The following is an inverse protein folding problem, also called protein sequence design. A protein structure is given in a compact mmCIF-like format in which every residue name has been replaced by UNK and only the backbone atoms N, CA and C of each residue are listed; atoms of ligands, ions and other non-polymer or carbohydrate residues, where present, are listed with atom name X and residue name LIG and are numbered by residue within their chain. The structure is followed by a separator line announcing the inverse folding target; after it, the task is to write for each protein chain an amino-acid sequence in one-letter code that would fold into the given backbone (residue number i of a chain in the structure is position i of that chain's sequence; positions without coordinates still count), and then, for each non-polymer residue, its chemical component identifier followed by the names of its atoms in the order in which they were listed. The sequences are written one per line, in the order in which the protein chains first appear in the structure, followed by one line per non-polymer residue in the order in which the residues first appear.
data_IF_810603123376
#
_entry.id   IF_810603123376
#
_cell.length_a   1.000
_cell.length_b   1.000
_cell.length_c   1.000
_cell.angle_alpha   90.00
_cell.angle_beta   90.00
_cell.angle_gamma   90.00
#
_symmetry.space_group_name_H-M   'P 1'
#
loop_
_entity.id
_entity.type
_entity.pdbx_description
1 polymer ?
#
# COMPACT_ATOMS: atom_id res chain seq x y z
N UNK A 1 -63.55 19.81 -12.44
CA UNK A 1 -64.82 19.25 -11.68
C UNK A 1 -64.30 18.51 -10.69
N UNK A 2 -64.31 18.62 -9.48
CA UNK A 2 -64.30 19.69 -8.36
C UNK A 2 -64.19 19.31 -7.24
N UNK A 3 -63.44 19.94 -6.47
CA UNK A 3 -62.91 19.94 -5.14
C UNK A 3 -63.32 21.02 -4.10
N UNK A 4 -63.74 20.25 -2.79
CA UNK A 4 -63.34 21.11 -1.64
C UNK A 4 -63.30 20.22 -0.61
N UNK A 5 -62.05 20.13 0.00
CA UNK A 5 -61.77 21.47 0.83
C UNK A 5 -63.43 21.13 2.30
N UNK A 6 -62.89 21.39 3.62
CA UNK A 6 -61.73 21.38 4.61
C UNK A 6 -62.33 20.70 5.84
N UNK A 7 -61.28 20.85 7.13
CA UNK A 7 -60.01 21.92 7.93
C UNK A 7 -59.74 21.28 9.00
N UNK A 8 -58.69 21.19 9.38
CA UNK A 8 -58.22 21.75 11.24
C UNK A 8 -56.92 21.84 11.20
N UNK A 9 -56.09 23.15 11.74
CA UNK A 9 -54.82 22.71 12.06
C UNK A 9 -54.87 22.93 13.82
N UNK A 10 -53.71 22.26 14.36
CA UNK A 10 -53.79 22.30 15.83
C UNK A 10 -52.19 22.86 16.31
N UNK A 11 -51.78 24.14 16.51
CA UNK A 11 -50.59 23.92 16.32
C UNK A 11 -50.06 23.30 18.28
N UNK A 12 -49.26 23.28 18.78
CA UNK A 12 -48.50 23.43 19.97
C UNK A 12 -46.54 23.44 19.74
N UNK A 13 -46.49 24.41 20.77
CA UNK A 13 -44.99 25.28 20.01
C UNK A 13 -43.68 24.33 20.86
N UNK A 14 -42.23 24.39 20.35
CA UNK A 14 -41.11 25.28 20.79
C UNK A 14 -40.13 23.81 21.44
N UNK A 15 -39.24 23.79 20.21
CA UNK A 15 -38.02 23.41 20.48
C UNK A 15 -37.02 23.68 19.90
N UNK A 16 -36.58 24.72 19.56
CA UNK A 16 -35.40 25.34 18.98
C UNK A 16 -33.81 24.52 18.86
N UNK A 17 -33.99 23.87 18.14
CA UNK A 17 -32.35 23.34 18.55
C UNK A 17 -31.21 23.87 17.24
N UNK A 18 -30.27 24.22 18.13
CA UNK A 18 -28.84 25.40 17.03
C UNK A 18 -28.76 24.55 15.67
N UNK A 19 -28.15 24.97 14.76
CA UNK A 19 -27.38 24.98 13.33
C UNK A 19 -25.81 24.17 14.02
N UNK A 20 -25.80 22.68 13.40
CA UNK A 20 -24.69 22.40 13.65
C UNK A 20 -24.10 23.22 12.69
N UNK A 21 -22.76 23.59 13.42
CA UNK A 21 -21.18 24.29 12.10
C UNK A 21 -20.84 23.13 12.42
N UNK A 22 -20.46 22.67 10.75
CA UNK A 22 -19.25 21.73 10.61
C UNK A 22 -17.87 22.13 10.39
N UNK A 23 -17.50 23.24 11.46
CA UNK A 23 -16.04 23.03 11.48
C UNK A 23 -15.09 21.83 11.26
N UNK A 24 -13.83 21.53 10.67
CA UNK A 24 -13.23 20.89 10.42
C UNK A 24 -12.28 20.27 11.57
N UNK A 25 -12.29 18.87 11.74
CA UNK A 25 -11.87 18.38 12.77
C UNK A 25 -10.21 19.16 13.27
N UNK A 26 -10.26 19.59 14.30
CA UNK A 26 -8.97 20.28 15.00
C UNK A 26 -8.68 18.73 15.59
N UNK A 27 -6.77 18.25 15.34
CA UNK A 27 -6.70 17.18 15.97
C UNK A 27 -6.00 17.81 17.70
N UNK A 28 -6.57 16.96 18.68
CA UNK A 28 -6.43 17.16 20.12
C UNK A 28 -4.57 16.78 20.35
N UNK A 29 -4.61 17.83 20.97
CA UNK A 29 -2.89 16.78 21.08
C UNK A 29 -2.63 16.59 22.82
N UNK A 30 -1.99 15.47 23.14
CA UNK A 30 -1.77 15.12 24.36
C UNK A 30 -1.72 16.29 25.82
N UNK A 31 -3.00 16.27 26.59
CA UNK A 31 -2.56 17.84 27.46
C UNK A 31 -1.56 17.36 28.45
N UNK A 32 -0.92 18.32 28.66
CA UNK A 32 0.43 18.13 29.99
C UNK A 32 0.06 17.58 31.11
N UNK A 33 -0.95 17.62 31.00
CA UNK A 33 -1.54 16.73 32.15
C UNK A 33 -1.52 15.66 31.96
N UNK A 34 -2.08 14.91 30.94
CA UNK A 34 -1.45 13.07 30.32
C UNK A 34 -0.18 12.67 30.10
N UNK A 35 0.38 14.08 29.96
CA UNK A 35 2.23 13.87 30.33
C UNK A 35 2.47 13.64 31.16
N UNK A 36 2.14 14.53 32.36
CA UNK A 36 2.21 14.39 33.52
C UNK A 36 1.92 13.32 34.45
N UNK A 37 0.41 12.79 34.07
CA UNK A 37 0.53 11.09 34.72
C UNK A 37 1.31 10.01 34.14
N UNK A 38 1.97 10.16 32.93
CA UNK A 38 2.44 8.92 32.28
C UNK A 38 3.82 8.70 32.74
N UNK A 39 4.50 10.39 33.33
CA UNK A 39 5.47 10.20 33.97
C UNK A 39 5.57 10.18 35.63
N UNK A 40 4.68 10.25 35.82
CA UNK A 40 4.01 9.85 37.83
C UNK A 40 4.03 8.39 37.46
N UNK A 41 3.21 7.73 36.71
CA UNK A 41 3.26 6.12 36.89
C UNK A 41 4.96 5.35 36.33
N UNK A 42 5.11 5.82 35.77
CA UNK A 42 6.76 5.44 35.38
C UNK A 42 7.22 5.47 36.24
N UNK A 43 7.12 6.65 36.95
CA UNK A 43 7.89 6.98 38.29
C UNK A 43 7.64 5.69 39.44
N UNK A 44 6.41 5.13 39.51
CA UNK A 44 6.10 4.53 40.43
C UNK A 44 6.17 3.18 39.97
N UNK A 45 6.78 2.76 38.80
CA UNK A 45 7.54 1.61 38.32
C UNK A 45 8.98 2.04 38.62
N UNK A 46 9.52 2.62 39.06
CA UNK A 46 10.78 2.64 39.62
C UNK A 46 11.31 3.17 38.42
N UNK A 47 11.26 3.83 37.26
CA UNK A 47 11.98 3.73 35.91
C UNK A 47 12.66 5.71 36.15
N UNK A 48 13.28 6.23 36.17
CA UNK A 48 14.18 7.60 36.59
C UNK A 48 13.96 8.21 35.17
N UNK A 49 13.62 9.64 35.40
CA UNK A 49 14.10 10.84 34.23
C UNK A 49 14.88 10.55 33.84
N UNK A 50 15.94 10.21 33.97
CA UNK A 50 17.00 10.11 33.21
C UNK A 50 17.29 8.35 31.88
N UNK A 51 16.31 7.14 32.67
CA UNK A 51 16.60 5.88 31.53
C UNK A 51 15.11 6.49 30.44
N UNK A 52 13.86 7.46 31.31
CA UNK A 52 12.66 7.40 30.45
C UNK A 52 13.58 8.34 29.10
N UNK A 53 14.43 9.52 29.09
CA UNK A 53 14.91 9.76 27.69
C UNK A 53 16.00 8.78 27.32
N UNK A 54 16.28 7.69 27.27
CA UNK A 54 17.67 6.83 26.74
C UNK A 54 16.65 6.09 25.79
N UNK A 55 15.35 6.19 26.20
CA UNK A 55 14.04 5.03 25.64
C UNK A 55 14.21 5.88 24.34
N UNK A 56 13.82 7.24 24.46
CA UNK A 56 13.56 8.30 23.24
C UNK A 56 14.61 8.72 22.97
N UNK A 57 15.63 8.13 22.91
CA UNK A 57 16.98 8.76 22.18
C UNK A 57 17.87 7.02 21.62
N UNK A 58 17.66 5.89 21.68
CA UNK A 58 18.28 4.94 21.33
C UNK A 58 17.73 4.61 20.00
N UNK A 59 16.90 5.50 19.02
CA UNK A 59 17.01 5.19 17.69
C UNK A 59 18.14 6.16 17.14
N UNK A 60 19.37 5.82 17.18
CA UNK A 60 21.16 6.70 17.56
C UNK A 60 22.14 5.69 17.99
N UNK A 61 22.89 4.82 17.04
CA UNK A 61 23.85 4.06 17.08
C UNK A 61 24.81 4.79 17.72
N UNK A 62 25.46 4.10 18.56
CA UNK A 62 27.41 3.74 18.49
C UNK A 62 28.68 3.66 20.02
N UNK A 63 28.97 2.56 20.04
CA UNK A 63 29.96 2.00 20.64
C UNK A 63 30.15 1.74 22.20
N UNK A 64 30.95 0.53 21.68
CA UNK A 64 31.72 0.05 22.70
C UNK A 64 32.54 -1.10 21.98
N UNK A 65 34.15 -1.00 21.81
CA UNK A 65 35.31 -1.96 20.81
C UNK A 65 35.47 -2.00 22.43
N UNK A 66 36.47 -3.61 22.40
CA UNK A 66 36.82 -4.56 21.41
C UNK A 66 37.27 -5.84 22.27
N UNK A 67 37.08 -7.25 21.10
CA UNK A 67 37.80 -8.09 21.45
C UNK A 67 37.95 -8.60 20.18
N UNK A 68 38.87 -9.47 20.17
CA UNK A 68 39.66 -10.51 19.04
C UNK A 68 39.11 -11.92 19.05
N UNK A 69 38.55 -11.92 17.87
CA UNK A 69 38.37 -12.86 17.04
C UNK A 69 38.72 -12.67 15.48
N UNK A 70 39.08 -13.17 14.70
CA UNK A 70 39.12 -12.61 12.63
C UNK A 70 37.33 -13.00 12.75
N UNK A 71 36.88 -11.77 11.93
CA UNK A 71 35.48 -11.79 10.95
C UNK A 71 35.86 -13.17 10.08
N UNK A 72 35.21 -13.83 9.85
CA UNK A 72 35.64 -14.62 8.70
C UNK A 72 35.42 -13.77 6.89
N UNK A 73 36.42 -13.79 6.40
CA UNK A 73 36.32 -13.02 4.72
C UNK A 73 35.20 -13.60 4.65
N UNK A 74 34.71 -12.38 4.08
CA UNK A 74 33.42 -13.03 3.23
C UNK A 74 33.33 -13.36 1.73
N UNK A 75 33.44 -14.95 2.24
CA UNK A 75 33.50 -15.53 1.15
C UNK A 75 32.94 -15.75 -0.10
N UNK A 76 33.42 -14.99 -1.13
CA UNK A 76 32.73 -14.49 -2.33
C UNK A 76 31.06 -15.21 -2.60
N UNK A 77 30.57 -14.41 -2.07
CA UNK A 77 29.61 -14.39 -2.42
C UNK A 77 29.25 -14.19 -4.57
N UNK A 78 29.79 -14.40 -4.78
CA UNK A 78 29.51 -14.51 -6.19
C UNK A 78 28.41 -14.27 -6.41
N UNK A 79 27.55 -13.33 -7.16
CA UNK A 79 26.19 -13.58 -7.47
C UNK A 79 25.58 -14.52 -7.97
N UNK A 80 24.26 -15.45 -7.40
CA UNK A 80 23.58 -16.01 -8.14
C UNK A 80 22.75 -15.39 -9.31
N UNK A 81 23.76 -15.17 -10.46
CA UNK A 81 22.71 -15.35 -11.34
C UNK A 81 21.28 -16.64 -11.41
N UNK A 82 20.27 -15.97 -10.84
CA UNK A 82 19.43 -17.32 -10.44
C UNK A 82 18.33 -16.74 -9.88
N UNK A 83 17.98 -15.61 -9.12
CA UNK A 83 17.17 -14.98 -8.75
C UNK A 83 16.56 -13.56 -8.77
N UNK A 84 15.90 -13.19 -8.95
CA UNK A 84 15.73 -11.54 -8.97
C UNK A 84 15.39 -10.41 -7.51
N UNK A 85 15.27 -11.56 -6.00
CA UNK A 85 15.43 -10.58 -5.29
C UNK A 85 16.09 -11.01 -4.42
N UNK A 86 16.39 -10.00 -2.74
CA UNK A 86 17.47 -9.83 -1.74
C UNK A 86 16.72 -11.02 -0.80
N UNK A 87 15.52 -10.94 -0.67
CA UNK A 87 14.76 -11.44 0.64
C UNK A 87 15.05 -12.89 0.92
N UNK A 88 15.45 -13.53 2.16
CA UNK A 88 14.66 -14.90 2.60
C UNK A 88 13.27 -15.62 2.24
N UNK A 89 13.21 -16.21 0.95
CA UNK A 89 11.94 -16.74 0.71
C UNK A 89 11.27 -17.49 1.69
N UNK A 90 12.12 -17.94 2.55
CA UNK A 90 11.39 -18.93 3.61
C UNK A 90 9.81 -18.68 4.36
N UNK A 91 9.69 -17.44 4.52
CA UNK A 91 8.42 -16.54 5.10
C UNK A 91 7.34 -16.59 4.30
N UNK A 92 7.37 -17.01 2.40
CA UNK A 92 6.55 -16.54 1.59
C UNK A 92 6.17 -17.63 0.72
N UNK A 93 5.08 -17.74 -0.25
CA UNK A 93 5.27 -18.27 -1.31
C UNK A 93 5.66 -17.90 -2.37
N UNK A 94 6.48 -18.85 -2.70
CA UNK A 94 7.55 -18.65 -3.62
C UNK A 94 6.84 -18.54 -5.49
N UNK A 95 7.38 -17.62 -6.36
CA UNK A 95 6.83 -17.56 -7.65
C UNK A 95 8.28 -17.49 -7.99
N UNK A 96 8.53 -17.73 -9.70
CA UNK A 96 9.78 -17.44 -10.37
C UNK A 96 10.53 -16.27 -10.31
N UNK A 97 9.32 -15.29 -10.04
CA UNK A 97 10.06 -13.68 -10.07
C UNK A 97 9.90 -12.98 -8.72
N UNK A 98 9.22 -13.63 -7.49
CA UNK A 98 8.40 -12.85 -6.83
C UNK A 98 8.02 -13.67 -5.57
N UNK A 99 8.01 -12.65 -4.41
CA UNK A 99 7.37 -13.42 -3.04
C UNK A 99 6.14 -13.00 -2.91
N UNK A 100 5.35 -14.27 -1.94
CA UNK A 100 3.73 -13.74 -1.96
C UNK A 100 4.00 -13.83 -0.64
N UNK A 101 3.34 -12.81 -0.03
CA UNK A 101 2.88 -13.05 1.24
C UNK A 101 2.05 -13.86 2.34
N UNK A 102 2.70 -14.78 3.18
CA UNK A 102 2.17 -15.32 4.26
C UNK A 102 0.87 -14.58 4.50
N UNK A 103 -0.10 -14.94 4.46
CA UNK A 103 -1.57 -13.84 4.99
C UNK A 103 -2.05 -14.19 6.83
N UNK A 104 -1.36 -15.43 6.88
CA UNK A 104 -1.70 -16.28 8.16
C UNK A 104 -0.35 -15.31 9.15
N UNK A 105 0.79 -14.79 8.74
CA UNK A 105 1.78 -14.20 9.55
C UNK A 105 1.67 -13.21 9.82
N UNK A 106 0.74 -12.36 9.44
CA UNK A 106 0.43 -11.18 9.72
C UNK A 106 -0.43 -10.47 11.26
N UNK A 107 0.04 -9.97 12.11
CA UNK A 107 -0.72 -9.26 12.83
C UNK A 107 -0.77 -7.61 12.54
N UNK A 108 -1.39 -7.15 13.17
CA UNK A 108 -1.56 -5.67 12.73
C UNK A 108 -1.88 -5.14 11.42
N UNK A 109 -2.27 -3.65 11.53
CA UNK A 109 -2.46 -3.35 10.13
C UNK A 109 -1.16 -2.83 8.99
N UNK A 110 -0.32 -2.85 9.66
CA UNK A 110 1.29 -2.28 9.10
C UNK A 110 1.44 -3.85 9.18
N UNK A 111 1.87 -3.99 7.28
CA UNK A 111 2.86 -5.64 7.37
C UNK A 111 4.53 -4.69 7.50
N UNK A 112 5.01 -6.23 8.07
CA UNK A 112 6.48 -6.27 8.52
C UNK A 112 7.43 -5.73 6.91
N UNK A 113 8.38 -5.38 7.35
CA UNK A 113 9.18 -5.13 6.16
C UNK A 113 9.94 -5.88 5.28
N UNK A 114 10.17 -7.09 6.46
CA UNK A 114 10.34 -8.99 5.84
C UNK A 114 9.41 -9.33 5.55
N UNK A 115 7.76 -9.46 5.67
CA UNK A 115 7.23 -10.02 4.95
C UNK A 115 6.08 -9.19 3.91
N UNK A 116 6.60 -8.16 3.73
CA UNK A 116 6.05 -7.42 2.74
C UNK A 116 6.26 -8.08 1.13
N UNK A 117 5.38 -8.22 0.68
CA UNK A 117 5.52 -8.78 -0.97
C UNK A 117 6.35 -8.42 -1.83
N UNK A 118 7.15 -9.08 -2.59
CA UNK A 118 8.08 -8.69 -3.66
C UNK A 118 7.50 -9.22 -4.82
N UNK A 119 7.38 -7.81 -5.78
CA UNK A 119 6.71 -8.63 -7.74
C UNK A 119 8.32 -7.81 -8.13
N UNK A 120 9.08 -8.35 -8.85
CA UNK A 120 9.93 -7.67 -9.67
C UNK A 120 9.88 -8.35 -11.26
N UNK A 121 10.31 -7.25 -11.77
CA UNK A 121 10.39 -7.81 -13.56
C UNK A 121 11.84 -8.33 -13.83
N UNK A 122 12.65 -7.10 -13.10
CA UNK A 122 14.29 -7.74 -13.46
C UNK A 122 14.91 -7.71 -11.87
N UNK A 123 16.02 -8.71 -11.92
CA UNK A 123 16.89 -8.35 -10.48
C UNK A 123 16.69 -7.12 -9.58
N UNK A 124 16.58 -7.05 -8.56
CA UNK A 124 16.90 -5.98 -7.67
C UNK A 124 18.45 -5.37 -7.82
N UNK A 125 18.46 -4.04 -8.27
CA UNK A 125 19.67 -3.40 -8.57
C UNK A 125 20.15 -3.05 -7.56
N UNK A 126 21.64 -2.93 -7.60
CA UNK A 126 22.33 -2.61 -6.37
C UNK A 126 22.98 -1.13 -6.36
N UNK A 127 22.35 -0.04 -5.60
CA UNK A 127 22.60 1.47 -6.11
C UNK A 127 23.44 1.87 -4.82
N UNK A 128 24.35 2.18 -5.23
CA UNK A 128 24.84 3.66 -4.52
C UNK A 128 24.36 4.81 -4.28
N UNK A 129 24.40 5.16 -2.93
CA UNK A 129 23.39 6.34 -3.12
C UNK A 129 24.68 7.52 -2.96
N UNK A 130 25.63 7.46 -2.80
CA UNK A 130 26.62 8.54 -3.10
C UNK A 130 26.25 9.28 -4.41
N UNK A 131 25.81 8.31 -5.48
CA UNK A 131 26.42 8.69 -7.06
C UNK A 131 24.49 8.78 -7.74
N UNK A 132 23.69 8.40 -6.79
CA UNK A 132 22.15 8.47 -6.91
C UNK A 132 22.04 10.15 -7.28
N UNK A 133 21.25 9.73 -8.18
CA UNK A 133 20.49 11.27 -9.07
C UNK A 133 19.05 10.90 -9.22
N UNK A 134 17.64 11.43 -8.88
CA UNK A 134 16.71 11.79 -9.82
C UNK A 134 16.80 12.84 -10.48
N UNK A 135 16.40 12.21 -12.01
CA UNK A 135 16.50 13.18 -13.21
C UNK A 135 14.86 13.76 -13.21
N UNK A 136 14.42 14.74 -13.09
CA UNK A 136 13.15 14.85 -13.65
C UNK A 136 13.45 16.26 -14.99
N UNK A 137 12.64 15.82 -15.90
CA UNK A 137 12.45 16.03 -17.79
C UNK A 137 10.92 15.96 -17.94
N UNK A 138 11.14 16.86 -19.42
CA UNK A 138 10.07 16.80 -20.11
C UNK A 138 9.74 17.64 -21.26
N UNK A 139 8.62 17.83 -21.49
CA UNK A 139 8.40 19.25 -22.31
C UNK A 139 7.36 19.97 -21.41
N UNK A 140 6.84 19.56 -20.66
CA UNK A 140 5.56 20.03 -19.67
C UNK A 140 6.38 21.05 -18.18
N UNK A 141 7.60 21.20 -18.14
CA UNK A 141 8.28 21.69 -17.51
C UNK A 141 9.34 22.92 -17.65
N UNK A 142 9.51 24.33 -16.82
CA UNK A 142 10.25 25.54 -17.27
C UNK A 142 11.73 24.66 -17.28
N UNK A 143 12.41 24.08 -16.35
CA UNK A 143 13.92 23.51 -16.62
C UNK A 143 13.81 21.77 -16.19
N UNK A 144 14.45 21.24 -16.87
CA UNK A 144 14.91 19.97 -15.99
C UNK A 144 15.84 20.23 -14.77
N UNK A 145 15.59 19.54 -13.48
CA UNK A 145 16.35 19.35 -11.99
C UNK A 145 17.13 17.69 -12.28
N UNK A 146 17.77 17.95 -11.24
CA UNK A 146 18.83 16.46 -11.06
C UNK A 146 18.72 16.73 -9.37
N UNK A 147 18.25 15.84 -8.90
CA UNK A 147 18.06 15.88 -7.12
C UNK A 147 18.50 14.09 -6.55
N UNK A 148 19.56 14.58 -5.73
CA UNK A 148 20.25 13.76 -5.25
C UNK A 148 19.05 13.17 -3.48
N UNK A 149 19.29 12.30 -3.31
CA UNK A 149 18.58 11.48 -1.67
C UNK A 149 18.86 12.45 -0.92
N UNK A 150 19.34 13.64 -0.32
CA UNK A 150 19.71 14.20 0.82
C UNK A 150 18.16 15.54 -0.51
N UNK A 151 19.01 16.21 -0.68
CA UNK A 151 17.44 17.08 -2.05
C UNK A 151 16.34 16.95 -1.44
N UNK A 152 16.25 15.44 -1.98
CA UNK A 152 14.57 14.88 -1.29
C UNK A 152 14.29 14.60 -0.11
N UNK A 153 15.20 14.35 0.98
CA UNK A 153 15.07 14.40 2.34
C UNK A 153 14.82 15.75 2.67
N UNK A 154 15.09 17.28 2.59
CA UNK A 154 15.30 18.01 2.72
C UNK A 154 13.94 18.97 2.85
N UNK A 155 13.28 18.44 1.64
CA UNK A 155 11.40 18.82 0.88
C UNK A 155 11.03 18.76 2.44
N UNK A 156 9.55 19.52 2.66
CA UNK A 156 8.58 18.79 3.07
C UNK A 156 8.12 17.37 2.65
N UNK A 157 8.18 16.51 4.18
CA UNK A 157 7.88 15.07 4.13
C UNK A 157 6.76 14.58 4.74
N UNK A 158 5.55 14.07 3.80
CA UNK A 158 4.27 13.53 4.11
C UNK A 158 4.80 11.96 4.53
N UNK A 159 3.47 11.51 5.35
CA UNK A 159 3.84 9.97 5.47
C UNK A 159 1.92 9.25 5.96
N UNK A 160 2.31 8.47 5.00
CA UNK A 160 0.49 7.56 3.96
C UNK A 160 0.65 6.33 4.61
N UNK A 161 0.15 5.75 5.21
CA UNK A 161 -0.22 3.97 5.61
C UNK A 161 -1.27 3.76 4.25
N UNK A 162 -0.34 3.25 3.30
CA UNK A 162 -0.67 2.66 2.32
C UNK A 162 -0.97 1.27 1.76
N UNK A 163 -1.93 0.62 1.27
CA UNK A 163 -1.48 -0.67 1.02
C UNK A 163 -1.56 -0.22 -0.68
N UNK A 164 0.00 -1.55 -1.07
CA UNK A 164 0.34 -2.04 -2.58
C UNK A 164 -0.63 -3.40 -3.00
N UNK A 165 -1.26 -3.45 -4.43
CA UNK A 165 -1.87 -4.87 -4.59
C UNK A 165 -1.35 -4.68 -5.94
N UNK A 166 -0.63 -5.79 -6.47
CA UNK A 166 0.04 -6.55 -7.65
C UNK A 166 -1.34 -6.85 -8.31
N UNK A 167 -1.53 -6.05 -9.41
CA UNK A 167 -2.45 -6.27 -10.47
C UNK A 167 -2.51 -7.46 -11.13
N UNK A 168 -1.84 -8.47 -10.59
CA UNK A 168 -1.78 -9.95 -10.69
C UNK A 168 -2.00 -10.95 -9.67
N UNK A 169 -2.43 -10.33 -8.13
CA UNK A 169 -3.33 -10.94 -7.09
C UNK A 169 -4.05 -11.35 -7.33
N UNK A 170 -4.46 -13.02 -7.25
CA UNK A 170 -5.80 -13.52 -7.13
C UNK A 170 -5.86 -14.50 -8.54
N UNK A 171 -4.25 -14.49 -9.48
CA UNK A 171 -4.64 -15.34 -10.61
C UNK A 171 -5.07 -16.71 -10.74
N UNK A 172 -4.25 -17.26 -9.41
CA UNK A 172 -4.74 -19.06 -9.21
C UNK A 172 -5.64 -19.39 -9.41
N UNK A 173 -7.13 -18.33 -8.88
CA UNK A 173 -8.29 -18.68 -8.92
C UNK A 173 -8.98 -18.43 -10.23
N UNK A 174 -8.67 -18.02 -11.53
CA UNK A 174 -9.07 -17.25 -12.41
C UNK A 174 -9.24 -18.86 -13.40
N UNK A 175 -8.49 -19.68 -13.59
CA UNK A 175 -9.35 -21.03 -14.00
C UNK A 175 -10.14 -22.01 -13.26
N UNK A 176 -10.26 -21.65 -12.08
CA UNK A 176 -11.78 -21.99 -11.31
C UNK A 176 -13.07 -21.04 -11.72
N UNK A 177 -12.78 -20.09 -13.00
CA UNK A 177 -14.35 -19.32 -13.51
C UNK A 177 -14.28 -19.65 -14.94
N UNK A 178 -13.23 -19.10 -15.46
CA UNK A 178 -13.17 -20.02 -16.99
C UNK A 178 -12.91 -20.79 -17.49
N UNK A 179 -12.37 -22.22 -16.78
CA UNK A 179 -11.86 -23.44 -17.21
C UNK A 179 -10.24 -23.32 -17.71
N UNK A 180 -9.60 -22.73 -17.54
CA UNK A 180 -7.92 -21.96 -18.12
C UNK A 180 -7.16 -21.42 -17.12
N UNK A 181 -6.15 -21.51 -16.86
CA UNK A 181 -5.33 -20.97 -16.14
C UNK A 181 -5.00 -19.72 -16.64
N UNK A 182 -4.67 -18.48 -16.40
CA UNK A 182 -4.63 -17.14 -16.67
C UNK A 182 -2.74 -17.07 -17.00
N UNK A 183 -2.44 -16.78 -17.89
CA UNK A 183 -0.76 -16.20 -17.45
C UNK A 183 -0.30 -15.23 -17.21
N UNK A 184 0.78 -15.52 -16.58
CA UNK A 184 1.74 -14.95 -15.45
C UNK A 184 2.12 -15.66 -14.13
N UNK A 185 2.65 -14.96 -13.21
CA UNK A 185 3.02 -15.55 -11.81
C UNK A 185 1.60 -15.68 -11.05
N UNK A 186 0.83 -16.96 -10.56
CA UNK A 186 0.01 -17.71 -10.12
C UNK A 186 -0.06 -17.37 -8.76
N UNK A 187 -0.54 -15.98 -8.47
CA UNK A 187 -0.63 -15.48 -6.64
C UNK A 187 -2.16 -15.89 -6.72
N UNK A 188 -1.98 -15.99 -5.21
CA UNK A 188 -2.83 -16.63 -4.26
C UNK A 188 -3.71 -15.11 -3.97
N UNK A 189 -3.70 -15.14 -2.82
CA UNK A 189 -3.90 -13.62 -2.21
C UNK A 189 -3.06 -12.85 -1.31
N UNK A 190 -1.68 -13.03 -1.38
CA UNK A 190 -0.58 -12.38 -0.58
C UNK A 190 -0.10 -11.50 -1.42
N UNK A 191 -0.94 -11.26 -3.02
CA UNK A 191 0.02 -10.35 -3.54
C UNK A 191 0.11 -8.93 -3.21
N UNK A 192 -0.43 -8.18 -1.83
CA UNK A 192 -0.78 -6.99 -1.34
C UNK A 192 0.04 -7.17 0.28
N UNK A 193 0.25 -6.08 0.20
CA UNK A 193 0.68 -5.81 1.51
C UNK A 193 0.06 -3.64 1.81
N UNK A 194 0.63 -3.93 3.19
CA UNK A 194 0.65 -2.11 4.00
C UNK A 194 0.99 -1.87 4.71
N UNK A 195 1.90 -0.85 4.27
CA UNK A 195 3.06 0.36 4.86
C UNK A 195 2.54 1.24 5.47
N UNK A 196 3.38 2.23 5.95
CA UNK A 196 3.52 3.58 6.15
C UNK A 196 5.14 3.80 5.54
N UNK A 197 4.33 4.90 4.22
CA UNK A 197 5.49 5.51 3.35
C UNK A 197 5.77 6.94 3.52
N UNK A 198 7.21 7.22 3.68
CA UNK A 198 7.52 8.35 3.88
C UNK A 198 8.33 9.01 2.99
N UNK A 199 8.18 9.93 2.35
CA UNK A 199 8.93 10.94 1.70
C UNK A 199 8.03 12.17 1.00
N UNK A 200 8.55 13.43 0.41
CA UNK A 200 8.06 14.29 -0.23
C UNK A 200 7.15 14.14 -1.25
N UNK A 201 5.86 14.75 -1.44
CA UNK A 201 4.82 14.82 -2.37
C UNK A 201 5.39 14.58 -3.64
N UNK A 202 5.17 14.17 -4.61
CA UNK A 202 5.39 14.03 -6.51
C UNK A 202 5.03 15.45 -6.88
N UNK A 203 3.79 16.40 -6.34
CA UNK A 203 3.37 17.53 -6.11
C UNK A 203 4.87 18.37 -5.65
N UNK A 204 5.29 17.94 -4.86
CA UNK A 204 6.24 19.19 -4.16
C UNK A 204 7.85 19.01 -5.09
N UNK A 205 7.73 18.04 -5.85
CA UNK A 205 9.48 17.35 -6.55
C UNK A 205 9.05 18.55 -8.15
N UNK A 206 7.87 18.11 -8.57
CA UNK A 206 7.05 18.70 -10.23
C UNK A 206 7.37 19.92 -9.76
N UNK A 207 6.90 20.71 -8.78
CA UNK A 207 7.21 22.08 -8.90
C UNK A 207 8.48 22.70 -8.59
N UNK A 208 9.35 22.07 -8.10
CA UNK A 208 10.91 22.25 -8.68
C UNK A 208 11.40 22.40 -9.63
N UNK A 209 10.86 21.95 -10.77
CA UNK A 209 10.98 21.93 -12.36
C UNK A 209 9.99 22.80 -12.70
N UNK A 210 9.36 23.42 -12.33
CA UNK A 210 8.11 24.36 -12.72
C UNK A 210 6.91 23.83 -13.61
N UNK A 211 6.59 23.15 -13.19
CA UNK A 211 5.30 22.39 -13.64
C UNK A 211 4.63 22.93 -14.35
N UNK A 212 4.52 22.69 -15.66
CA UNK A 212 3.75 23.69 -16.63
C UNK A 212 1.84 23.69 -16.42
N UNK A 213 0.88 23.96 -16.98
CA UNK A 213 -0.11 24.27 -16.62
C UNK A 213 -0.67 23.43 -18.51
N UNK A 214 0.42 22.89 -19.18
CA UNK A 214 0.13 22.23 -20.52
C UNK A 214 0.37 20.56 -20.17
N UNK A 215 1.20 20.23 -18.51
CA UNK A 215 1.22 18.90 -18.74
C UNK A 215 -0.18 17.74 -18.60
N UNK A 216 0.02 16.81 -18.73
CA UNK A 216 -1.03 15.61 -19.61
C UNK A 216 -0.71 14.31 -18.74
N UNK A 217 0.53 13.92 -18.62
CA UNK A 217 0.74 12.41 -17.94
C UNK A 217 2.21 13.10 -17.05
N UNK A 218 2.59 12.34 -16.45
CA UNK A 218 3.60 11.94 -16.03
C UNK A 218 4.14 10.29 -15.72
N UNK A 219 5.20 9.97 -16.47
CA UNK A 219 6.13 8.90 -16.35
C UNK A 219 7.12 8.47 -14.92
N UNK A 220 7.23 7.43 -14.46
CA UNK A 220 8.02 7.09 -13.34
C UNK A 220 8.65 6.02 -13.98
N UNK A 221 9.94 6.35 -13.86
CA UNK A 221 10.68 5.18 -14.77
C UNK A 221 12.39 4.67 -13.61
N UNK A 222 11.99 3.26 -13.41
CA UNK A 222 12.81 2.48 -12.58
C UNK A 222 14.32 2.31 -13.22
N UNK A 223 15.15 2.35 -12.32
CA UNK A 223 16.95 1.65 -12.20
C UNK A 223 16.69 0.07 -12.92
N UNK A 224 15.88 -0.41 -12.98
CA UNK A 224 15.80 -1.70 -13.06
C UNK A 224 16.21 -2.37 -14.71
N UNK A 225 16.98 -3.47 -15.10
CA UNK A 225 17.33 -4.13 -16.60
C UNK A 225 15.82 -4.23 -16.74
N UNK A 226 15.48 -3.04 -18.22
CA UNK A 226 14.55 -2.69 -18.79
C UNK A 226 13.67 -1.31 -18.41
N UNK A 227 14.28 -0.30 -17.35
CA UNK A 227 13.69 0.47 -16.95
C UNK A 227 12.00 0.96 -17.08
N UNK A 228 11.51 -0.19 -15.77
CA UNK A 228 9.96 0.11 -15.85
C UNK A 228 9.43 1.30 -15.55
N UNK A 229 8.72 1.10 -16.57
CA UNK A 229 7.87 3.09 -16.62
C UNK A 229 6.63 2.45 -16.46
N UNK A 230 5.72 3.43 -15.67
CA UNK A 230 3.98 3.24 -15.43
C UNK A 230 3.74 4.75 -15.66
N UNK A 231 3.16 5.59 -16.54
CA UNK A 231 3.00 6.47 -16.83
C UNK A 231 1.60 6.59 -15.74
N UNK A 232 1.04 8.09 -15.26
CA UNK A 232 -0.30 8.17 -14.66
C UNK A 232 -1.01 9.46 -15.68
N UNK A 233 -1.77 10.03 -15.19
CA UNK A 233 -2.36 11.15 -15.64
C UNK A 233 -1.46 12.47 -14.53
N UNK A 234 -1.80 13.43 -15.25
CA UNK A 234 -0.87 14.42 -14.26
C UNK A 234 -2.18 15.20 -12.68
N UNK A 235 -3.32 14.65 -13.10
CA UNK A 235 -4.12 15.04 -11.82
C UNK A 235 -3.61 14.17 -10.47
N UNK A 236 -3.73 12.65 -10.99
CA UNK A 236 -2.90 11.68 -10.04
C UNK A 236 -1.54 12.24 -9.77
N UNK A 237 -0.49 12.58 -10.23
CA UNK A 237 0.46 12.61 -9.89
C UNK A 237 0.57 14.17 -8.98
N UNK A 238 -0.03 15.15 -9.01
CA UNK A 238 -0.65 16.64 -8.10
C UNK A 238 -1.57 15.80 -6.70
N UNK A 239 -1.67 14.41 -6.74
CA UNK A 239 -2.47 14.17 -5.52
C UNK A 239 -1.46 14.31 -4.25
N UNK A 240 -2.18 14.54 -3.43
CA UNK A 240 -1.34 15.34 -2.02
C UNK A 240 -0.85 13.84 -1.37
N UNK A 241 -1.37 12.40 -1.58
CA UNK A 241 -1.17 11.24 -1.06
C UNK A 241 -0.02 10.21 -1.94
N UNK A 242 0.55 10.80 -3.67
CA UNK A 242 1.48 10.55 -4.01
C UNK A 242 2.72 10.83 -4.03
N UNK A 243 3.44 10.07 -3.53
CA UNK A 243 4.87 10.46 -2.63
C UNK A 243 5.94 10.14 -3.58
N UNK A 244 7.22 10.48 -3.69
CA UNK A 244 8.41 9.51 -4.00
C UNK A 244 9.21 9.11 -2.25
N UNK A 245 8.38 8.25 -1.62
CA UNK A 245 8.95 7.60 -0.73
C UNK A 245 10.59 7.18 -0.80
N UNK A 246 11.03 7.40 0.49
CA UNK A 246 12.79 6.94 0.60
C UNK A 246 12.56 6.29 1.60
N UNK A 247 11.19 6.02 2.98
CA UNK A 247 10.99 5.64 4.18
C UNK A 247 10.08 4.68 4.04
N UNK A 248 9.94 3.27 4.64
CA UNK A 248 9.09 2.26 4.63
C UNK A 248 8.95 1.74 6.05
N UNK A 249 8.33 2.25 6.94
CA UNK A 249 7.54 1.98 8.01
C UNK A 249 8.79 2.04 8.92
N UNK A 250 9.16 3.63 9.20
CA UNK A 250 10.10 4.22 9.91
C UNK A 250 11.33 3.79 9.42
N UNK A 251 12.09 3.25 8.63
CA UNK A 251 13.26 2.95 8.28
C UNK A 251 13.43 3.49 6.47
N UNK A 252 15.05 3.45 5.94
CA UNK A 252 14.89 3.56 5.04
C UNK A 252 14.54 2.37 3.94
N UNK A 253 14.30 2.30 3.09
CA UNK A 253 13.49 1.55 1.78
C UNK A 253 14.56 0.21 1.97
N UNK A 254 13.80 -0.74 2.26
CA UNK A 254 14.59 -2.09 1.59
C UNK A 254 15.01 -2.26 0.33
N UNK A 255 16.12 -2.97 -0.45
CA UNK A 255 16.94 -3.29 -1.52
C UNK A 255 15.38 -3.37 -2.36
N UNK A 256 14.36 -4.77 -2.35
CA UNK A 256 13.15 -4.99 -2.62
C UNK A 256 12.50 -4.36 -3.15
N UNK A 257 12.32 -3.00 -2.04
CA UNK A 257 11.20 -2.19 -2.37
C UNK A 257 11.49 -0.85 -2.63
N UNK A 258 12.63 -0.85 -3.33
CA UNK A 258 13.05 0.16 -4.05
C UNK A 258 14.09 1.14 -3.75
N UNK A 259 14.72 1.07 -2.62
CA UNK A 259 16.01 1.46 -1.95
C UNK A 259 16.98 2.55 -3.41
N UNK A 260 17.14 3.67 -3.18
CA UNK A 260 16.55 4.59 -2.33
C UNK A 260 15.51 5.22 -2.33
N UNK A 261 14.55 5.24 -3.17
CA UNK A 261 13.54 6.17 -3.59
C UNK A 261 12.47 5.66 -5.05
N UNK A 262 11.26 5.68 -4.49
CA UNK A 262 10.50 4.55 -5.22
C UNK A 262 9.20 5.97 -5.27
N UNK A 263 8.33 5.47 -6.53
CA UNK A 263 6.44 6.40 -6.14
C UNK A 263 5.76 5.32 -5.14
N UNK A 264 5.26 6.06 -4.83
CA UNK A 264 3.88 5.69 -4.18
C UNK A 264 2.55 6.06 -4.46
N UNK A 265 1.83 5.31 -4.43
CA UNK A 265 0.50 6.05 -5.72
C UNK A 265 -0.91 5.03 -4.80
N UNK A 266 -1.30 5.43 -3.45
CA UNK A 266 -2.06 4.98 -2.71
C UNK A 266 -3.24 4.74 -3.31
N UNK A 267 -3.97 3.47 -3.33
CA UNK A 267 -4.94 3.42 -3.81
C UNK A 267 -5.17 2.75 -5.31
N UNK A 268 -4.31 3.29 -6.33
CA UNK A 268 -3.52 2.50 -7.62
C UNK A 268 -3.01 1.18 -7.82
N UNK A 269 -3.02 0.29 -8.63
CA UNK A 269 -2.14 -0.40 -8.52
C UNK A 269 -0.66 -0.77 -8.66
N UNK A 270 -0.32 -1.38 -7.72
CA UNK A 270 1.19 -1.58 -7.38
C UNK A 270 2.23 -1.01 -8.28
N UNK A 271 1.94 -1.72 -9.54
CA UNK A 271 2.57 -1.25 -10.74
C UNK A 271 2.69 0.02 -10.51
N UNK A 272 2.22 1.01 -10.47
CA UNK A 272 2.36 2.74 -10.78
C UNK A 272 2.97 3.15 -9.54
N UNK A 273 3.42 2.47 -8.72
CA UNK A 273 4.51 2.51 -7.44
C UNK A 273 5.76 2.41 -7.72
N UNK A 274 6.17 2.80 -8.47
CA UNK A 274 7.49 2.44 -9.53
C UNK A 274 8.37 3.02 -8.18
N UNK A 275 9.28 1.29 -8.91
CA UNK A 275 10.92 0.97 -7.62
C UNK A 275 12.18 1.64 -8.39
N UNK A 276 12.69 1.75 -7.23
CA UNK A 276 14.48 2.22 -7.40
C UNK A 276 14.00 3.48 -9.19
N UNK A 277 13.44 4.35 -8.67
CA UNK A 277 12.74 5.92 -9.17
C UNK A 277 14.61 6.21 -9.78
N UNK A 278 14.49 6.68 -11.23
CA UNK A 278 15.99 7.41 -11.62
C UNK A 278 15.57 8.37 -12.35
N UNK A 279 14.69 8.46 -12.96
CA UNK A 279 13.64 9.51 -14.03
C UNK A 279 12.30 9.76 -13.51
N UNK A 280 11.68 10.89 -13.55
CA UNK A 280 10.71 11.33 -13.99
C UNK A 280 10.33 12.38 -15.33
N UNK A 281 9.69 11.91 -16.36
CA UNK A 281 9.00 12.56 -17.58
C UNK A 281 7.50 13.44 -17.50
N UNK A 282 7.55 14.21 -17.57
CA UNK A 282 6.88 15.43 -17.64
C UNK A 282 5.85 15.97 -18.92
N UNK A 283 4.97 15.14 -19.71
CA UNK A 283 4.38 15.58 -21.01
C UNK A 283 3.71 16.79 -21.21
N UNK A 284 3.44 17.25 -22.43
CA UNK A 284 1.88 17.78 -22.66
C UNK A 284 1.05 16.55 -23.27
N UNK A 285 2.02 15.96 -23.79
CA UNK A 285 1.21 14.28 -24.58
C UNK A 285 1.24 13.25 -23.63
N UNK A 286 -0.47 12.29 -23.71
CA UNK A 286 -0.45 11.11 -22.68
C UNK A 286 1.14 10.69 -23.73
N UNK A 287 1.50 9.91 -22.20
CA UNK A 287 2.50 9.06 -22.90
C UNK A 287 2.13 7.37 -22.52
N UNK A 288 2.83 6.54 -23.88
CA UNK A 288 2.46 5.30 -24.10
C UNK A 288 3.51 4.26 -23.44
N UNK A 289 3.87 3.52 -22.89
CA UNK A 289 4.86 2.52 -22.22
C UNK A 289 4.31 1.25 -22.77
N UNK A 290 4.99 0.16 -22.67
CA UNK A 290 4.65 -1.45 -22.62
C UNK A 290 3.77 -1.74 -21.33
N UNK A 291 3.74 -0.61 -20.11
CA UNK A 291 3.08 -0.91 -18.85
C UNK A 291 1.85 -0.47 -19.05
N UNK A 292 1.69 0.70 -19.84
CA UNK A 292 0.07 1.22 -20.06
C UNK A 292 -0.73 0.96 -21.20
N UNK A 293 -0.13 0.47 -22.81
CA UNK A 293 0.06 -0.18 -24.31
C UNK A 293 -0.62 -1.41 -24.09
N UNK A 294 0.19 -2.16 -23.73
CA UNK A 294 -0.10 -3.71 -23.74
C UNK A 294 0.05 -5.11 -22.61
N UNK A 295 0.48 -4.35 -21.78
CA UNK A 295 0.81 -4.91 -20.15
C UNK A 295 0.43 -4.11 -19.01
N UNK A 296 -0.40 -4.78 -18.51
CA UNK A 296 -1.53 -4.05 -17.35
C UNK A 296 -2.66 -3.33 -17.98
N UNK A 297 -3.24 -3.95 -18.89
CA UNK A 297 -4.60 -4.02 -19.64
C UNK A 297 -5.57 -4.51 -19.02
N UNK A 298 -6.90 -3.99 -18.88
CA UNK A 298 -8.42 -5.20 -19.06
C UNK A 298 -8.41 -5.10 -20.23
N UNK A 299 -8.96 -6.61 -20.70
CA UNK A 299 -9.56 -6.89 -22.23
C UNK A 299 -10.84 -7.64 -22.09
N UNK A 300 -11.47 -7.73 -22.91
CA UNK A 300 -13.15 -8.54 -22.64
C UNK A 300 -14.29 -7.23 -23.50
N UNK A 301 -15.43 -7.71 -23.30
CA UNK A 301 -16.70 -6.91 -24.21
C UNK A 301 -16.80 -5.62 -23.52
N UNK A 302 -16.43 -5.81 -21.82
CA UNK A 302 -16.31 -4.70 -21.40
C UNK A 302 -15.35 -3.66 -21.27
N UNK A 303 -14.29 -3.89 -22.27
CA UNK A 303 -13.12 -2.99 -22.37
C UNK A 303 -12.30 -3.32 -23.91
N UNK A 304 -13.20 -2.80 -25.05
CA UNK A 304 -13.18 -2.62 -26.45
C UNK A 304 -11.57 -2.32 -27.07
N UNK A 305 -10.97 -2.64 -27.65
CA UNK A 305 -9.49 -2.03 -27.39
C UNK A 305 -9.47 -0.90 -28.55
N UNK A 306 -10.51 -0.72 -29.24
CA UNK A 306 -10.84 0.09 -30.46
C UNK A 306 -11.24 1.65 -29.70
N UNK A 307 -11.86 1.99 -28.05
CA UNK A 307 -11.80 2.82 -27.23
C UNK A 307 -10.80 2.97 -26.79
N UNK A 308 -9.89 2.37 -26.23
CA UNK A 308 -8.46 2.57 -25.74
C UNK A 308 -7.48 2.88 -26.47
N UNK A 309 -7.69 2.49 -27.78
CA UNK A 309 -6.38 2.75 -28.79
C UNK A 309 -5.52 3.69 -28.50
N UNK A 310 -4.01 4.05 -28.58
CA UNK A 310 -3.41 2.85 -28.96
C UNK A 310 -3.17 1.87 -28.16
N UNK A 311 -3.77 1.20 -27.36
CA UNK A 311 -3.69 0.34 -26.21
C UNK A 311 -4.55 -0.89 -26.43
N UNK A 312 -4.09 -2.10 -26.12
CA UNK A 312 -4.42 -3.33 -26.54
C UNK A 312 -5.86 -3.62 -25.12
N UNK A 313 -6.43 -2.66 -24.57
CA UNK A 313 -7.64 -2.29 -24.03
C UNK A 313 -7.25 -1.60 -22.77
N UNK A 314 -8.34 -1.13 -21.75
CA UNK A 314 -8.37 -0.29 -20.96
C UNK A 314 -7.29 -0.50 -19.68
N UNK A 315 -6.26 0.33 -19.46
CA UNK A 315 -5.04 0.35 -18.67
C UNK A 315 -5.63 0.36 -16.96
N UNK A 316 -5.19 -0.42 -16.51
CA UNK A 316 -5.80 -0.85 -15.09
C UNK A 316 -4.87 0.45 -14.35
N UNK A 317 -5.94 1.57 -13.71
CA UNK A 317 -5.64 2.23 -12.78
C UNK A 317 -5.61 1.61 -11.17
N UNK A 318 -6.93 1.65 -11.02
CA UNK A 318 -7.56 1.40 -9.37
C UNK A 318 -7.62 -0.32 -9.45
N UNK A 319 -7.81 -0.71 -8.23
CA UNK A 319 -7.94 -2.40 -7.65
C UNK A 319 -9.70 -2.58 -7.87
N UNK A 320 -10.02 -3.53 -7.31
CA UNK A 320 -11.72 -3.74 -6.95
C UNK A 320 -11.45 -3.83 -5.23
N UNK A 321 -12.66 -4.10 -4.81
CA UNK A 321 -13.36 -4.32 -3.11
C UNK A 321 -12.65 -5.83 -3.27
N UNK A 322 -12.03 -6.15 -2.51
CA UNK A 322 -11.55 -7.39 -2.32
C UNK A 322 -11.36 -7.73 -0.51
N UNK A 323 -11.29 -9.05 -0.28
CA UNK A 323 -11.43 -9.64 1.28
C UNK A 323 -10.52 -10.58 1.33
N UNK A 324 -9.78 -11.09 1.82
CA UNK A 324 -9.15 -12.25 2.11
C UNK A 324 -9.18 -13.01 3.71
N UNK A 325 -9.35 -14.13 3.99
CA UNK A 325 -8.90 -14.88 5.33
C UNK A 325 -7.72 -15.24 5.37
N UNK A 326 -7.13 -14.58 6.46
CA UNK A 326 -5.19 -14.74 6.89
C UNK A 326 -5.43 -16.17 7.06
N UNK A 327 -5.62 -16.89 6.62
CA UNK A 327 -5.14 -18.45 6.72
C UNK A 327 -4.53 -19.46 5.59
N UNK A 328 -3.59 -20.59 5.85
CA UNK A 328 -3.26 -21.22 4.62
C UNK A 328 -4.56 -21.52 3.77
N UNK A 329 -4.25 -21.90 2.58
CA UNK A 329 -5.26 -22.56 2.05
C UNK A 329 -4.81 -24.03 1.36
N UNK A 330 -5.25 -25.28 1.50
CA UNK A 330 -6.31 -25.54 3.04
C UNK A 330 -5.54 -25.29 4.51
N UNK A 331 -6.18 -25.13 5.07
CA UNK A 331 -6.08 -24.89 6.84
C UNK A 331 -6.48 -25.99 7.48
N UNK A 332 -5.90 -26.54 8.43
CA UNK A 332 -6.74 -27.33 9.46
C UNK A 332 -6.85 -26.56 10.80
N UNK A 333 -8.66 -26.81 11.16
CA UNK A 333 -8.82 -25.97 12.32
C UNK A 333 -9.82 -27.17 13.05
N UNK A 334 -9.08 -26.80 15.14
CA UNK A 334 -9.86 -27.48 15.51
C UNK A 334 -11.33 -27.37 15.54
N UNK A 335 -12.44 -28.66 16.18
CA UNK A 335 -13.52 -28.27 16.02
C UNK A 335 -14.25 -27.41 17.62
N UNK A 336 -14.90 -26.75 17.41
CA UNK A 336 -15.53 -25.97 18.16
C UNK A 336 -15.06 -24.23 17.84
N UNK A 337 -15.30 -23.60 18.63
CA UNK A 337 -15.24 -21.97 18.63
C UNK A 337 -13.62 -21.69 18.05
N UNK A 338 -13.47 -21.26 16.95
CA UNK A 338 -12.61 -20.56 16.32
C UNK A 338 -12.11 -19.17 16.07
N UNK A 339 -11.62 -18.53 16.51
CA UNK A 339 -11.45 -16.84 16.34
C UNK A 339 -10.98 -17.03 14.90
N UNK A 340 -11.28 -16.38 13.90
CA UNK A 340 -11.09 -16.40 12.42
C UNK A 340 -10.90 -14.82 11.80
N UNK A 341 -9.65 -14.05 11.23
CA UNK A 341 -9.46 -13.43 11.08
C UNK A 341 -9.12 -12.64 9.54
N UNK A 342 -8.93 -11.95 9.09
CA UNK A 342 -8.63 -11.55 8.06
C UNK A 342 -8.43 -9.84 7.10
N UNK A 343 -7.91 -9.70 6.02
CA UNK A 343 -7.65 -8.11 5.67
C UNK A 343 -9.07 -8.24 4.31
N UNK A 344 -9.26 -6.64 4.00
CA UNK A 344 -10.18 -6.45 3.33
C UNK A 344 -9.73 -4.74 2.81
N UNK A 345 -9.68 -4.55 1.65
CA UNK A 345 -9.10 -3.39 1.04
C UNK A 345 -10.19 -2.78 -0.12
N UNK A 346 -10.42 -1.74 -0.17
CA UNK A 346 -10.82 -0.81 -1.62
C UNK A 346 -10.07 0.43 -2.06
N UNK A 347 -10.08 0.65 -3.46
CA UNK A 347 -9.23 1.50 -3.94
C UNK A 347 -9.57 3.21 -3.66
N UNK A 348 -11.07 3.33 -3.09
CA UNK A 348 -11.20 4.23 -3.29
C UNK A 348 -11.88 5.09 -1.62
N UNK A 349 -11.37 4.79 -0.04
CA UNK A 349 -11.70 4.64 0.60
C UNK A 349 -11.80 3.15 1.65
N UNK A 350 -12.02 3.38 2.62
CA UNK A 350 -12.67 1.86 3.55
C UNK A 350 -13.87 1.10 3.39
N UNK A 351 -13.43 0.03 3.57
CA UNK A 351 -14.44 -0.71 3.50
C UNK A 351 -15.58 -0.52 4.57
N UNK A 352 -16.59 -0.40 4.25
CA UNK A 352 -17.38 -0.05 5.17
C UNK A 352 -18.00 -1.10 5.98
N UNK A 353 -18.32 -2.82 5.22
CA UNK A 353 -18.67 -3.82 5.71
C UNK A 353 -17.97 -5.30 5.52
N UNK A 354 -17.84 -6.05 6.09
CA UNK A 354 -17.23 -7.61 5.75
C UNK A 354 -17.80 -8.73 6.05
N UNK A 355 -18.61 -9.33 4.96
CA UNK A 355 -19.41 -10.38 5.74
C UNK A 355 -18.58 -11.91 5.80
N UNK A 356 -18.98 -12.88 5.95
CA UNK A 356 -18.44 -14.22 5.73
C UNK A 356 -19.94 -15.02 5.76
N UNK A 357 -18.72 -16.53 5.24
CA UNK A 357 -20.23 -17.44 5.32
C UNK A 357 -19.43 -18.96 5.46
N UNK A 358 -20.37 -19.94 5.89
CA UNK A 358 -19.58 -21.24 5.80
C UNK A 358 -20.23 -22.37 5.65
N UNK A 359 -21.23 -22.33 4.70
CA UNK A 359 -22.22 -22.66 4.14
C UNK A 359 -22.27 -22.93 2.24
N UNK A 360 -21.75 -22.08 2.12
CA UNK A 360 -21.11 -21.80 0.88
C UNK A 360 -21.62 -20.30 0.01
N UNK A 361 -22.06 -19.84 1.36
CA UNK A 361 -22.87 -18.32 0.55
C UNK A 361 -24.22 -18.53 1.02
N UNK A 362 -25.12 -19.63 1.25
CA UNK A 362 -26.08 -19.57 1.76
C UNK A 362 -26.63 -18.61 2.29
N UNK A 363 -25.73 -18.66 3.76
CA UNK A 363 -26.51 -17.64 4.53
C UNK A 363 -25.16 -16.66 4.57
N UNK A 364 -24.98 -15.37 5.15
CA UNK A 364 -23.92 -14.33 5.26
C UNK A 364 -24.10 -13.68 6.74
N UNK A 365 -23.38 -13.84 7.38
CA UNK A 365 -22.92 -13.05 8.62
C UNK A 365 -21.61 -11.88 8.63
N UNK A 366 -22.13 -10.95 9.86
CA UNK A 366 -21.33 -9.82 9.18
C UNK A 366 -20.32 -9.85 10.43
N UNK A 367 -18.62 -9.87 10.05
CA UNK A 367 -17.57 -10.05 10.52
C UNK A 367 -17.43 -8.38 11.28
N UNK A 368 -16.48 -8.63 12.15
CA UNK A 368 -16.14 -7.34 13.27
C UNK A 368 -14.58 -6.65 12.64
N UNK A 369 -14.85 -5.63 12.32
CA UNK A 369 -13.57 -4.51 11.12
C UNK A 369 -13.16 -3.86 12.50
N UNK A 370 -11.86 -4.33 12.91
CA UNK A 370 -11.15 -3.58 13.70
C UNK A 370 -10.15 -2.47 13.28
N UNK A 371 -10.04 -1.25 14.44
CA UNK A 371 -9.32 -0.27 14.62
C UNK A 371 -7.96 -0.21 14.40
N UNK A 372 -7.20 0.65 13.78
CA UNK A 372 -7.57 1.85 13.18
C UNK A 372 -7.86 0.95 11.78
N UNK A 373 -9.23 1.98 11.21
CA UNK A 373 -9.38 2.24 9.90
C UNK A 373 -8.89 3.31 9.43
N UNK A 374 -7.94 3.18 8.75
CA UNK A 374 -6.88 4.78 7.64
C UNK A 374 -7.62 4.42 6.38
N UNK A 375 -7.44 5.42 5.89
CA UNK A 375 -8.26 6.11 4.42
C UNK A 375 -7.96 4.79 3.12
N UNK A 376 -6.32 4.68 3.18
CA UNK A 376 -5.61 3.85 2.16
C UNK A 376 -5.01 2.61 2.71
N UNK A 377 -5.10 2.44 3.92
CA UNK A 377 -4.76 0.97 4.47
C UNK A 377 -5.58 -0.13 3.93
N UNK A 378 -5.38 -1.20 3.92
CA UNK A 378 -5.98 -2.38 4.16
C UNK A 378 -6.95 -2.31 5.55
N UNK A 379 -8.19 -2.86 6.14
CA UNK A 379 -9.07 -3.33 7.25
C UNK A 379 -8.54 -4.67 7.45
N UNK A 380 -8.22 -5.04 8.92
CA UNK A 380 -8.63 -6.05 9.38
C UNK A 380 -10.32 -6.79 9.73
N UNK A 381 -10.50 -7.96 9.77
CA UNK A 381 -11.81 -8.04 10.67
C UNK A 381 -11.36 -9.39 11.19
N UNK A 382 -12.41 -9.60 11.71
CA UNK A 382 -12.41 -10.94 12.67
C UNK A 382 -13.75 -11.24 12.88
N UNK A 383 -14.14 -12.54 12.95
CA UNK A 383 -15.26 -13.57 13.25
C UNK A 383 -15.36 -14.93 14.07
N UNK A 384 -15.99 -15.26 14.85
CA UNK A 384 -15.98 -15.86 15.18
C UNK A 384 -16.79 -17.16 15.13
N UNK A 385 -16.52 -18.37 14.43
CA UNK A 385 -16.92 -19.73 13.67
C UNK A 385 -16.92 -20.78 14.97
N UNK A 386 -18.22 -21.67 15.21
CA UNK A 386 -18.40 -22.90 16.02
C UNK A 386 -18.25 -23.84 14.79
N UNK A 387 -17.04 -24.36 14.49
CA UNK A 387 -16.40 -25.11 13.54
C UNK A 387 -16.83 -26.75 13.83
N UNK A 388 -17.77 -27.01 13.05
CA UNK A 388 -18.07 -28.86 12.75
C UNK A 388 -16.63 -29.47 12.47
N UNK A 389 -17.33 -30.61 13.28
CA UNK A 389 -16.19 -31.91 12.40
C UNK A 389 -16.64 -32.39 10.98
N UNK A 390 -15.23 -31.69 10.43
CA UNK A 390 -15.20 -31.71 8.77
C UNK A 390 -14.49 -30.80 7.54
N UNK A 391 -15.07 -31.41 6.65
CA UNK A 391 -14.05 -30.08 5.55
C UNK A 391 -15.54 -28.97 5.37
N UNK A 392 -15.14 -27.88 5.07
CA UNK A 392 -16.26 -26.90 5.50
C UNK A 392 -15.29 -25.55 3.97
N UNK A 393 -16.07 -24.99 3.65
CA UNK A 393 -15.88 -23.82 2.59
C UNK A 393 -15.79 -22.52 3.48
N UNK A 394 -15.14 -21.72 4.02
CA UNK A 394 -15.41 -20.29 3.95
C UNK A 394 -15.24 -19.45 2.82
N UNK A 395 -16.20 -18.84 3.19
CA UNK A 395 -16.05 -17.39 2.44
C UNK A 395 -16.35 -16.03 3.09
N UNK A 396 -15.71 -15.21 2.37
CA UNK A 396 -15.65 -13.76 2.75
C UNK A 396 -16.39 -12.72 1.69
N UNK A 397 -16.90 -11.65 2.17
CA UNK A 397 -17.12 -10.51 0.91
C UNK A 397 -17.00 -9.01 1.97
N UNK A 398 -16.54 -8.08 0.71
CA UNK A 398 -16.84 -7.02 1.61
C UNK A 398 -17.15 -5.92 1.06
#
# INVERSE_FOLDING_TARGET
MSNPASLRNTELAGNSSPPISTTLGERIPFTRNQVTELIERARGEGISRRDLMKIFAVGGIGAVLTACEQPPTPSGAHGAAGVPWVKDPELFIEHPTNLETRLELLDGVITPNELFFVRNHAPTPRIDVSEYQLSVEGDAIDEPVQLTINDLRDLPNESVVAYLECGGNWRSFWGSIVGQEAAGGQWKTGGVSCAEWSGPTLTSVLALAGIQPSAVDVDLIGLDEGNFSRPMSIERALDPTTLLAYSMNGVDLPPDHGFPLRGVVPGWVGSSSVKWLGRIVVSSERIWSRNNLTSYVLVGEDWPAEEYAPADGGPITTGVVKSALALPRPASLPSGINLISGFAYAPSGPVQRVEWSADNGSTWLVAHILDPVLPHAWQRFQFEWDAPAGNHTLLTRA
#
